data_IF_321451533943
#
_entry.id   IF_321451533943
#
_cell.length_a   1.000
_cell.length_b   1.000
_cell.length_c   1.000
_cell.angle_alpha   90.00
_cell.angle_beta   90.00
_cell.angle_gamma   90.00
#
_symmetry.space_group_name_H-M   'P 1'
#
loop_
_entity.id
_entity.type
_entity.pdbx_description
1 polymer ?
#
# COMPACT_ATOMS: atom_id res chain seq x y z
N UNK A 1 15.27 7.86 -0.81
CA UNK A 1 14.53 7.06 -1.30
C UNK A 1 13.17 7.64 -2.14
N UNK A 2 13.40 9.32 -2.35
CA UNK A 2 12.57 10.49 -2.60
C UNK A 2 12.52 10.60 -4.18
N UNK A 3 14.37 9.89 -4.61
CA UNK A 3 14.09 9.90 -5.72
C UNK A 3 13.50 8.51 -6.89
N UNK A 4 13.10 7.66 -5.62
CA UNK A 4 12.46 6.49 -6.69
C UNK A 4 10.95 6.45 -6.55
N UNK A 5 10.50 7.16 -5.50
CA UNK A 5 8.63 7.40 -4.38
C UNK A 5 8.38 8.60 -5.42
N UNK A 6 7.70 8.51 -6.00
CA UNK A 6 6.67 10.14 -6.06
C UNK A 6 5.78 10.13 -5.33
N UNK A 7 5.28 11.24 -5.36
CA UNK A 7 3.92 11.56 -4.78
C UNK A 7 3.04 12.11 -5.27
N UNK A 8 1.81 11.38 -5.36
CA UNK A 8 0.34 11.81 -6.04
C UNK A 8 -0.12 13.24 -5.62
N UNK A 9 -0.33 14.07 -6.67
CA UNK A 9 -0.75 15.47 -6.78
C UNK A 9 -2.06 14.95 -7.18
N UNK A 10 -2.60 14.49 -7.15
CA UNK A 10 -4.31 14.04 -7.76
C UNK A 10 -5.17 14.66 -6.65
N UNK A 11 -4.82 15.19 -5.53
CA UNK A 11 -5.63 15.79 -4.67
C UNK A 11 -4.82 16.82 -3.60
N UNK A 12 -5.35 17.99 -3.31
CA UNK A 12 -4.22 18.92 -2.81
C UNK A 12 -3.57 18.58 -0.98
N UNK A 13 -4.68 17.76 -0.67
CA UNK A 13 -4.16 17.42 1.05
C UNK A 13 -4.26 16.05 1.01
N UNK A 14 -3.11 15.40 0.13
CA UNK A 14 -2.25 14.15 0.64
C UNK A 14 -1.74 14.28 1.76
N UNK A 15 -1.24 13.25 2.74
CA UNK A 15 -0.73 13.25 3.57
C UNK A 15 1.00 13.19 3.49
N UNK A 16 1.17 13.05 4.04
CA UNK A 16 3.19 13.08 3.63
C UNK A 16 3.50 12.01 3.76
N UNK A 17 4.71 10.90 3.54
CA UNK A 17 5.49 10.20 4.00
C UNK A 17 6.78 10.51 4.69
N UNK A 18 6.79 10.39 5.97
CA UNK A 18 8.33 10.62 6.18
C UNK A 18 8.97 9.26 6.41
N UNK A 19 10.51 9.32 6.25
CA UNK A 19 11.46 7.66 6.52
C UNK A 19 11.87 7.64 8.32
N UNK A 20 11.70 6.70 8.82
CA UNK A 20 11.69 6.45 10.21
C UNK A 20 11.47 4.86 10.29
N UNK A 21 12.18 4.62 11.46
CA UNK A 21 12.53 3.40 12.43
C UNK A 21 11.01 3.19 13.51
N UNK A 22 10.58 4.38 13.61
CA UNK A 22 9.20 4.62 14.58
C UNK A 22 10.37 4.57 16.23
N UNK A 23 9.45 4.47 17.06
CA UNK A 23 9.77 4.44 18.71
C UNK A 23 10.70 3.36 18.82
N UNK A 24 10.31 2.18 18.40
CA UNK A 24 11.07 1.31 18.64
C UNK A 24 11.13 0.37 17.64
N UNK A 25 12.59 0.06 17.49
CA UNK A 25 12.98 -1.27 16.32
C UNK A 25 14.22 -1.80 16.54
N UNK A 26 14.02 -2.76 16.06
CA UNK A 26 15.10 -4.05 16.31
C UNK A 26 16.30 -2.99 15.74
N UNK A 27 16.82 -2.54 14.73
CA UNK A 27 17.83 -1.71 14.32
C UNK A 27 17.18 -0.67 13.75
N UNK A 28 17.81 0.50 13.77
CA UNK A 28 18.04 1.86 14.35
C UNK A 28 17.80 2.78 12.41
N UNK A 29 18.88 1.50 11.57
CA UNK A 29 19.14 1.94 9.92
C UNK A 29 18.32 0.80 9.07
N UNK A 30 18.28 -0.26 9.48
CA UNK A 30 17.75 -1.07 8.54
C UNK A 30 16.10 -1.29 8.71
N UNK A 31 15.79 -0.86 10.28
CA UNK A 31 14.06 -1.20 10.37
C UNK A 31 13.39 0.94 9.80
N UNK A 32 14.05 1.47 8.94
CA UNK A 32 13.54 2.77 8.57
C UNK A 32 12.71 2.20 7.06
N UNK A 33 11.71 2.82 7.88
CA UNK A 33 10.37 2.23 6.29
C UNK A 33 9.94 3.78 5.98
N UNK A 34 8.93 3.71 5.53
CA UNK A 34 8.02 5.14 5.10
C UNK A 34 6.89 4.87 6.11
N UNK A 35 7.20 5.95 6.27
CA UNK A 35 5.85 6.44 7.90
C UNK A 35 5.05 7.33 7.35
N UNK A 36 3.84 7.14 7.69
CA UNK A 36 2.55 8.01 7.42
C UNK A 36 2.89 8.99 8.12
N UNK A 37 2.40 10.17 8.30
CA UNK A 37 3.17 11.47 9.40
C UNK A 37 1.84 12.22 10.02
N UNK A 38 0.77 11.75 9.48
CA UNK A 38 -0.38 12.68 9.78
C UNK A 38 -1.85 11.75 9.85
N UNK A 39 -2.72 12.64 10.58
CA UNK A 39 -3.99 11.57 10.85
C UNK A 39 -4.88 12.05 9.93
N UNK A 40 -5.68 11.22 10.01
CA UNK A 40 -6.98 11.36 9.13
C UNK A 40 -7.00 11.79 7.66
N UNK A 41 -5.51 11.63 7.10
CA UNK A 41 -5.42 11.83 5.95
C UNK A 41 -5.47 10.72 4.51
N UNK A 42 -5.52 10.80 3.47
CA UNK A 42 -5.74 10.42 1.96
C UNK A 42 -4.11 9.99 2.22
N UNK A 43 -3.32 8.89 1.56
CA UNK A 43 -2.04 8.71 1.72
C UNK A 43 -2.08 8.18 -0.32
N UNK A 44 -1.10 8.82 -0.94
CA UNK A 44 -1.12 8.11 -2.56
C UNK A 44 0.23 8.58 -2.75
N UNK A 45 1.55 7.65 -2.89
CA UNK A 45 2.95 7.24 -2.89
C UNK A 45 3.09 6.07 -3.75
N UNK A 46 3.57 5.94 -5.06
CA UNK A 46 4.14 4.95 -5.93
C UNK A 46 5.60 5.18 -6.31
N UNK A 47 6.14 3.91 -6.35
CA UNK A 47 7.49 3.66 -6.94
C UNK A 47 7.45 2.99 -8.33
N UNK A 48 7.96 3.26 -9.64
CA UNK A 48 8.26 2.66 -10.61
C UNK A 48 9.16 1.17 -10.48
N UNK A 49 9.75 0.42 -11.07
CA UNK A 49 10.00 -0.47 -11.53
C UNK A 49 10.15 -0.49 -13.20
N UNK A 50 11.66 -1.92 -13.83
CA UNK A 50 11.32 -2.15 -14.88
C UNK A 50 9.70 -3.12 -15.37
N UNK A 51 9.47 -2.71 -16.27
CA UNK A 51 7.91 -3.75 -16.84
C UNK A 51 8.34 -4.65 -16.66
N UNK A 52 7.42 -5.44 -16.37
CA UNK A 52 7.66 -6.76 -16.25
C UNK A 52 5.82 -8.02 -16.91
N UNK A 53 5.99 -9.04 -17.10
CA UNK A 53 4.99 -9.78 -17.48
C UNK A 53 5.05 -10.84 -16.64
N UNK A 54 3.83 -11.40 -15.66
CA UNK A 54 3.97 -12.50 -14.79
C UNK A 54 3.34 -14.03 -15.96
N UNK A 55 3.28 -13.96 -17.44
CA UNK A 55 2.65 -14.91 -18.37
C UNK A 55 3.56 -16.56 -18.16
N UNK A 56 2.87 -17.45 -17.45
CA UNK A 56 3.58 -18.32 -17.29
C UNK A 56 4.57 -18.91 -16.01
N UNK A 57 4.88 -17.55 -15.36
CA UNK A 57 5.22 -17.53 -14.30
C UNK A 57 5.19 -17.28 -13.10
N UNK A 58 5.36 -17.79 -11.72
CA UNK A 58 4.95 -17.05 -10.47
C UNK A 58 4.85 -15.89 -10.08
N UNK A 59 4.24 -15.05 -9.89
CA UNK A 59 4.34 -13.61 -9.23
C UNK A 59 4.60 -13.66 -7.48
N UNK A 60 5.42 -13.41 -7.01
CA UNK A 60 5.22 -12.80 -5.37
C UNK A 60 5.60 -11.74 -4.70
N UNK A 61 4.75 -11.17 -3.95
CA UNK A 61 4.92 -9.91 -3.69
C UNK A 61 4.82 -9.88 -2.28
N UNK A 62 5.89 -8.96 -1.39
CA UNK A 62 6.16 -9.43 -0.12
C UNK A 62 6.86 -7.99 0.48
N UNK A 63 6.04 -7.82 1.80
CA UNK A 63 6.40 -6.50 1.99
C UNK A 63 6.04 -6.30 3.80
N UNK A 64 6.55 -5.46 4.47
CA UNK A 64 6.92 -5.60 6.03
C UNK A 64 5.33 -3.96 6.49
N UNK A 65 4.54 -4.84 6.88
CA UNK A 65 3.93 -3.31 7.56
C UNK A 65 4.00 -3.64 9.30
N UNK A 66 4.18 -2.17 9.90
CA UNK A 66 3.73 -2.18 11.21
C UNK A 66 3.32 -1.09 11.68
N UNK A 67 2.00 -1.20 12.64
CA UNK A 67 1.26 -0.50 12.78
C UNK A 67 1.87 0.05 14.50
N UNK A 68 2.52 0.59 14.59
CA UNK A 68 3.10 1.23 15.78
C UNK A 68 2.47 2.16 16.39
N UNK A 69 1.70 2.65 15.93
CA UNK A 69 0.07 3.81 16.37
C UNK A 69 -0.59 3.48 17.26
N UNK A 70 -0.44 1.88 17.26
CA UNK A 70 -1.94 0.82 17.62
C UNK A 70 -3.00 1.37 16.74
N UNK A 71 -3.07 1.47 15.49
CA UNK A 71 -4.22 1.83 14.73
C UNK A 71 -5.66 1.73 15.19
N UNK A 72 -6.31 2.65 14.79
CA UNK A 72 -7.79 2.15 15.00
C UNK A 72 -8.68 2.07 13.68
N UNK A 73 -8.51 2.63 12.47
CA UNK A 73 -8.49 2.83 11.17
C UNK A 73 -7.77 3.23 10.40
N UNK A 74 -7.64 2.31 9.40
CA UNK A 74 -6.57 2.63 8.14
C UNK A 74 -5.67 1.60 7.17
N UNK A 75 -5.69 1.23 6.30
CA UNK A 75 -5.01 0.86 5.16
C UNK A 75 -3.62 0.54 5.54
N UNK A 76 -3.39 -0.80 5.09
CA UNK A 76 -1.66 -1.20 5.25
C UNK A 76 -1.37 -1.89 3.66
N UNK A 77 -2.28 -2.20 2.79
CA UNK A 77 -2.26 -2.62 1.82
C UNK A 77 -1.54 -1.80 0.85
N UNK A 78 -1.06 -3.03 -0.17
CA UNK A 78 -0.28 -2.33 -1.74
C UNK A 78 -0.87 -2.04 -2.95
N UNK A 79 -0.98 -1.47 -4.14
CA UNK A 79 -1.50 -1.97 -5.15
C UNK A 79 -0.29 -1.81 -6.30
N UNK A 80 -0.77 -2.82 -7.45
CA UNK A 80 0.15 -3.14 -8.58
C UNK A 80 -0.26 -2.73 -9.71
N UNK A 81 0.20 -1.60 -10.50
CA UNK A 81 -0.01 -1.39 -11.52
C UNK A 81 0.61 -1.40 -13.05
N UNK A 82 0.02 -0.72 -13.66
CA UNK A 82 0.49 -1.50 -15.51
C UNK A 82 1.46 0.00 -15.44
N UNK A 83 2.30 -0.66 -16.42
CA UNK A 83 3.17 0.67 -16.75
C UNK A 83 2.96 1.79 -16.99
N UNK A 84 1.96 2.10 -17.87
CA UNK A 84 1.18 3.47 -18.48
C UNK A 84 0.47 4.29 -17.30
N UNK A 85 0.35 3.74 -16.05
CA UNK A 85 -0.05 4.76 -14.75
C UNK A 85 0.66 5.81 -15.03
N UNK A 86 -0.41 7.08 -14.59
CA UNK A 86 0.23 7.95 -14.31
C UNK A 86 0.18 8.55 -12.71
N UNK A 87 1.60 8.46 -12.26
CA UNK A 87 2.20 8.72 -10.78
C UNK A 87 1.71 9.67 -10.43
N UNK A 88 1.70 10.94 -11.22
CA UNK A 88 1.27 11.92 -10.65
C UNK A 88 -0.30 12.28 -10.56
N UNK A 89 -1.23 11.12 -11.46
CA UNK A 89 -2.43 11.57 -10.90
C UNK A 89 -2.77 9.90 -10.56
N UNK A 90 -2.47 9.46 -9.52
CA UNK A 90 -2.76 8.21 -8.66
C UNK A 90 -4.06 8.22 -8.52
N UNK A 91 -4.73 7.58 -9.44
CA UNK A 91 -6.70 7.62 -9.03
C UNK A 91 -6.51 5.88 -8.32
N UNK A 92 -7.43 6.02 -7.49
CA UNK A 92 -7.90 4.72 -6.53
C UNK A 92 -8.29 3.48 -7.12
N UNK A 93 -8.97 3.91 -8.50
CA UNK A 93 -9.66 3.00 -8.92
C UNK A 93 -8.89 1.84 -10.12
N UNK A 94 -7.20 2.39 -10.25
CA UNK A 94 -6.84 1.57 -11.69
C UNK A 94 -5.46 0.88 -10.73
N UNK A 95 -5.87 -0.44 -10.86
CA UNK A 95 -5.02 -1.48 -10.75
C UNK A 95 -4.77 -2.66 -11.25
N UNK A 96 -3.84 -3.47 -11.57
CA UNK A 96 -4.26 -4.60 -11.58
C UNK A 96 -4.37 -6.06 -10.70
N UNK A 97 -3.34 -5.63 -9.09
CA UNK A 97 -3.54 -6.37 -8.08
C UNK A 97 -3.84 -5.18 -7.11
N UNK A 98 -4.61 -5.52 -5.88
CA UNK A 98 -4.59 -4.72 -4.40
C UNK A 98 -4.40 -6.00 -3.50
N UNK A 99 -3.49 -5.99 -2.95
CA UNK A 99 -3.21 -6.57 -1.82
C UNK A 99 -2.63 -6.26 -0.01
N UNK A 100 -3.08 -6.61 0.64
CA UNK A 100 -2.65 -6.33 2.07
C UNK A 100 -3.78 -5.82 3.28
N UNK A 101 -3.08 -5.76 4.44
CA UNK A 101 -4.38 -5.56 5.56
C UNK A 101 -5.10 -4.31 5.78
N UNK A 102 -5.77 -4.75 6.00
CA UNK A 102 -7.23 -3.31 6.39
C UNK A 102 -7.98 -3.52 7.33
N UNK A 103 -7.46 -2.04 8.55
CA UNK A 103 -8.20 -2.40 9.79
C UNK A 103 -9.06 -1.49 9.60
N UNK A 104 -10.59 -1.28 10.34
CA UNK A 104 -11.27 -0.34 10.75
C UNK A 104 -11.94 -0.64 12.12
N UNK A 105 -11.75 -0.45 12.83
CA UNK A 105 -12.61 -0.91 14.42
C UNK A 105 -12.12 -2.14 14.69
N UNK A 106 -13.36 -2.63 15.49
CA UNK A 106 -13.54 -4.24 15.90
C UNK A 106 -13.97 -5.09 14.62
N UNK A 107 -14.67 -4.58 13.88
CA UNK A 107 -15.39 -5.15 12.90
C UNK A 107 -14.33 -6.02 11.38
N UNK A 108 -13.48 -4.61 11.28
CA UNK A 108 -13.04 -4.17 10.53
C UNK A 108 -11.40 -5.45 10.22
N UNK A 109 -10.77 -6.33 10.18
CA UNK A 109 -10.03 -6.86 10.12
C UNK A 109 -8.74 -8.49 9.27
N UNK A 110 -8.89 -7.72 8.00
CA UNK A 110 -8.75 -8.30 6.90
C UNK A 110 -7.84 -7.97 5.79
N UNK A 111 -7.44 -9.08 5.39
CA UNK A 111 -6.05 -8.64 4.32
C UNK A 111 -7.26 -8.98 3.02
N UNK A 112 -7.18 -8.06 2.47
CA UNK A 112 -7.45 -8.01 0.84
C UNK A 112 -6.60 -8.61 0.10
N UNK A 113 -7.39 -9.33 -1.40
CA UNK A 113 -6.81 -10.15 -2.05
C UNK A 113 -7.59 -9.49 -3.37
N UNK A 114 -7.68 -8.50 -4.04
CA UNK A 114 -8.33 -8.57 -4.94
C UNK A 114 -7.72 -8.45 -6.29
N UNK A 115 -8.05 -9.40 -7.26
CA UNK A 115 -7.58 -8.88 -9.27
C UNK A 115 -8.85 -7.99 -9.66
N UNK A 116 -7.97 -7.44 -10.50
CA UNK A 116 -8.49 -6.50 -11.52
C UNK A 116 -8.81 -7.54 -12.67
N UNK A 117 -10.18 -7.79 -13.34
CA UNK A 117 -10.08 -8.32 -14.81
C UNK A 117 -11.36 -7.56 -15.53
N UNK A 118 -11.03 -7.01 -16.50
CA UNK A 118 -12.06 -6.58 -17.53
C UNK A 118 -12.71 -5.41 -16.50
N UNK A 119 -11.82 -4.44 -16.32
CA UNK A 119 -11.71 -3.47 -15.36
C UNK A 119 -13.17 -3.70 -14.41
N UNK A 120 -13.25 -5.01 -13.92
CA UNK A 120 -13.88 -5.30 -12.69
C UNK A 120 -13.02 -6.26 -11.31
N UNK A 121 -13.24 -5.34 -10.50
CA UNK A 121 -12.48 -5.64 -9.03
C UNK A 121 -13.09 -7.21 -8.94
N UNK A 122 -12.25 -8.24 -8.80
CA UNK A 122 -12.82 -9.59 -8.16
C UNK A 122 -11.83 -9.65 -6.70
N UNK A 123 -12.70 -9.57 -5.61
CA UNK A 123 -12.23 -9.52 -4.41
C UNK A 123 -12.23 -11.39 -3.86
N UNK A 124 -11.15 -11.68 -3.30
CA UNK A 124 -11.01 -12.91 -2.36
C UNK A 124 -12.61 -13.08 -1.71
N UNK A 125 -12.67 -14.26 -1.94
CA UNK A 125 -14.31 -15.35 -1.41
C UNK A 125 -13.99 -15.23 -0.29
N UNK A 126 -12.63 -15.85 0.65
CA UNK A 126 -12.64 -15.83 1.87
C UNK A 126 -11.51 -15.39 2.88
N UNK A 127 -12.55 -14.73 3.83
CA UNK A 127 -11.61 -14.33 4.79
C UNK A 127 -10.35 -14.27 5.59
N UNK A 128 -9.54 -13.46 5.32
CA UNK A 128 -8.20 -13.64 5.77
C UNK A 128 -8.08 -12.61 6.84
N UNK A 129 -7.69 -12.74 8.30
CA UNK A 129 -7.62 -12.28 9.38
C UNK A 129 -6.45 -11.37 9.25
N UNK A 130 -6.30 -10.40 9.56
CA UNK A 130 -4.83 -9.76 9.62
C UNK A 130 -4.55 -9.54 10.82
N UNK A 131 -3.10 -9.37 10.95
CA UNK A 131 -3.15 -8.61 12.59
C UNK A 131 -2.74 -7.28 12.92
N UNK A 132 -2.98 -7.22 13.91
CA UNK A 132 -3.40 -5.87 14.76
C UNK A 132 -2.11 -5.30 15.24
#
# INVERSE_FOLDING_TARGET
>A
WQKRWMNSEYKPDLGKFKLAAGKFYGDPVRDKGLQTSENSKFYAISSRFKPFSNKGKTLVIQYTVKHEQKIDCGGGYVKIFSSNLDQKNLKYKAYNLFLGPDICGSETKKVHVILNYKNKPHPIKKLIRCKV
#
